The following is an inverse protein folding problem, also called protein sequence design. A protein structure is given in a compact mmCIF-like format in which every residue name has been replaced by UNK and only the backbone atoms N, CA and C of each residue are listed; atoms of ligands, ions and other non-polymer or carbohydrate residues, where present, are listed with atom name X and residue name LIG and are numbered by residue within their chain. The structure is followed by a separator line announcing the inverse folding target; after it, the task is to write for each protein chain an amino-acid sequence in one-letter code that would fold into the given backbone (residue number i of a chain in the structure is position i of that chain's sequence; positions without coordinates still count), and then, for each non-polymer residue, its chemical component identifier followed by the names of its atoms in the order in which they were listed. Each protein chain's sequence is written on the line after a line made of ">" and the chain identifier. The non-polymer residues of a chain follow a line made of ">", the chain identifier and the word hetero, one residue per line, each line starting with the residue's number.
data_IF_035805960518
#
_entry.id   IF_035805960518
#
_cell.length_a   1.000
_cell.length_b   1.000
_cell.length_c   1.000
_cell.angle_alpha   90.00
_cell.angle_beta   90.00
_cell.angle_gamma   90.00
#
_symmetry.space_group_name_H-M   'P 1'
#
loop_
_entity.id
_entity.type
_entity.pdbx_description
1 polymer ?
#
# COMPACT_ATOMS: atom_id res chain seq x y z
N UNK A 1 -7.14 9.30 19.43
CA UNK A 1 -7.62 9.54 17.54
C UNK A 1 -8.61 8.00 17.49
N UNK A 2 -9.38 8.30 16.49
CA UNK A 2 -11.03 7.04 16.57
C UNK A 2 -10.25 6.21 15.41
N UNK A 3 -9.68 5.15 15.69
CA UNK A 3 -9.13 4.27 14.83
C UNK A 3 -10.46 3.59 14.20
N UNK A 4 -10.87 3.91 13.25
CA UNK A 4 -11.84 3.75 12.15
C UNK A 4 -11.40 2.33 11.89
N UNK A 5 -11.89 1.33 12.32
CA UNK A 5 -11.36 -0.24 12.52
C UNK A 5 -12.05 -0.36 10.55
N UNK A 6 -11.21 0.38 10.08
CA UNK A 6 -11.60 0.31 8.37
C UNK A 6 -10.79 -1.30 7.96
N UNK A 7 -11.82 -2.55 8.41
CA UNK A 7 -11.43 -3.52 7.81
C UNK A 7 -12.95 -4.00 7.25
N UNK A 8 -12.27 -4.38 6.08
CA UNK A 8 -13.18 -5.32 4.84
C UNK A 8 -12.50 -6.67 4.58
N UNK A 9 -13.59 -6.95 3.98
CA UNK A 9 -13.52 -8.60 3.83
C UNK A 9 -13.12 -9.28 2.05
N UNK A 10 -13.02 -10.21 1.73
CA UNK A 10 -13.18 -10.81 0.27
C UNK A 10 -14.24 -10.41 -0.46
N UNK A 11 -14.19 -9.88 -1.72
CA UNK A 11 -15.00 -9.65 -2.45
C UNK A 11 -15.52 -7.79 -2.22
N UNK A 12 -15.35 -7.94 -1.09
CA UNK A 12 -15.67 -6.34 -0.70
C UNK A 12 -15.00 -5.34 -2.10
N UNK A 13 -15.24 -4.03 -2.10
CA UNK A 13 -15.16 -3.04 -3.14
C UNK A 13 -13.89 -2.15 -2.41
N UNK A 14 -12.66 -1.94 -2.72
CA UNK A 14 -11.72 -1.24 -2.46
C UNK A 14 -12.03 0.22 -2.15
N UNK A 15 -12.08 0.66 -1.06
CA UNK A 15 -12.25 2.20 -0.86
C UNK A 15 -11.16 3.41 -1.52
N UNK A 16 -10.11 2.90 -1.64
CA UNK A 16 -8.89 3.72 -1.84
C UNK A 16 -7.90 2.58 -2.03
N UNK A 17 -6.66 3.18 -2.88
CA UNK A 17 -5.73 2.29 -3.40
C UNK A 17 -4.40 2.01 -2.47
N UNK A 18 -3.85 1.03 -2.56
CA UNK A 18 -3.24 1.02 -0.94
C UNK A 18 -2.87 -0.72 -0.82
N UNK A 19 -2.28 -0.61 0.48
CA UNK A 19 -1.47 -1.56 1.22
C UNK A 19 -2.35 -1.92 2.14
N UNK A 20 -2.91 -3.31 1.78
CA UNK A 20 -3.31 -4.24 2.89
C UNK A 20 -3.03 -5.09 3.71
N UNK A 21 -3.02 -5.34 4.44
CA UNK A 21 -2.82 -6.96 5.38
C UNK A 21 -4.31 -7.91 5.43
N UNK A 22 -3.91 -8.93 5.28
CA UNK A 22 -5.00 -9.65 5.76
C UNK A 22 -4.96 -10.43 7.23
N UNK A 23 -5.80 -11.37 7.39
CA UNK A 23 -5.71 -11.68 8.56
C UNK A 23 -4.57 -12.83 9.07
N UNK A 24 -4.25 -13.19 8.63
CA UNK A 24 -2.49 -13.64 8.59
C UNK A 24 -1.15 -13.08 8.64
N UNK A 25 -1.21 -12.08 8.50
CA UNK A 25 -0.18 -11.11 8.33
C UNK A 25 0.41 -10.95 6.79
N UNK A 26 -0.53 -11.28 5.92
CA UNK A 26 0.37 -10.76 4.62
C UNK A 26 0.05 -9.53 3.74
N UNK A 27 0.33 -8.66 3.49
CA UNK A 27 0.46 -7.33 2.90
C UNK A 27 0.27 -7.96 1.17
N UNK A 28 -0.92 -7.21 0.69
CA UNK A 28 -1.54 -7.16 -0.88
C UNK A 28 -1.47 -5.72 -0.92
N UNK A 29 -1.44 -5.42 -2.54
CA UNK A 29 -1.68 -3.75 -2.89
C UNK A 29 -3.07 -4.17 -3.88
N UNK A 30 -3.78 -3.22 -3.41
CA UNK A 30 -5.17 -2.84 -3.58
C UNK A 30 -5.49 -1.77 -5.09
N UNK A 31 -6.20 -1.80 -5.10
CA UNK A 31 -6.70 -0.71 -6.15
C UNK A 31 -8.00 -0.41 -5.62
N UNK A 32 -8.29 0.93 -5.47
CA UNK A 32 -9.19 1.53 -5.48
C UNK A 32 -10.29 1.25 -6.89
N UNK A 33 -11.79 0.67 -5.88
CA UNK A 33 -12.66 0.20 -6.68
C UNK A 33 -12.83 -1.17 -7.24
N UNK A 34 -11.68 -1.66 -7.26
CA UNK A 34 -11.10 -3.25 -7.14
C UNK A 34 -11.70 -4.04 -5.94
N UNK A 35 -11.42 -5.33 -6.16
CA UNK A 35 -12.53 -6.12 -5.22
C UNK A 35 -11.04 -6.91 -4.03
N UNK A 36 -11.31 -6.72 -3.46
CA UNK A 36 -10.96 -7.60 -2.46
C UNK A 36 -10.47 -9.16 -2.23
N UNK A 37 -9.69 -9.71 -2.86
CA UNK A 37 -8.84 -10.89 -3.35
C UNK A 37 -8.86 -12.10 -2.05
N UNK A 38 -9.03 -13.43 -1.86
CA UNK A 38 -8.98 -14.07 -1.06
C UNK A 38 -7.26 -13.69 -0.32
N UNK A 39 -6.89 -14.28 0.83
CA UNK A 39 -5.32 -13.85 1.44
C UNK A 39 -4.79 -15.37 0.66
N UNK A 40 -3.29 -14.71 -0.24
CA UNK A 40 -2.48 -15.20 -1.20
C UNK A 40 -2.10 -16.81 -0.35
N UNK A 41 -1.80 -16.18 0.84
CA UNK A 41 -1.25 -17.40 2.00
C UNK A 41 -2.25 -18.63 1.84
N UNK A 42 -3.76 -18.60 2.46
CA UNK A 42 -4.41 -19.69 2.76
C UNK A 42 -5.95 -19.71 1.44
N UNK A 43 -5.89 -18.65 0.43
CA UNK A 43 -6.67 -19.00 -0.45
C UNK A 43 -8.12 -18.95 -0.24
N UNK A 44 -8.30 -18.38 1.05
CA UNK A 44 -9.72 -18.28 1.57
C UNK A 44 -9.77 -17.27 1.47
N UNK A 45 -11.19 -16.80 2.11
CA UNK A 45 -12.07 -15.74 2.40
C UNK A 45 -11.73 -14.98 3.64
N UNK A 46 -10.82 -13.82 3.97
CA UNK A 46 -10.39 -13.20 4.82
C UNK A 46 -10.56 -11.73 4.86
N UNK A 47 -10.31 -10.98 6.01
CA UNK A 47 -10.13 -9.77 6.33
C UNK A 47 -8.77 -8.76 6.22
N UNK A 48 -9.12 -7.23 5.34
CA UNK A 48 -8.41 -7.17 4.82
C UNK A 48 -8.21 -5.56 5.78
N UNK A 49 -7.21 -5.47 6.26
CA UNK A 49 -6.84 -3.65 6.95
C UNK A 49 -5.97 -3.18 6.37
N UNK A 50 -6.14 -1.94 6.30
CA UNK A 50 -5.32 -1.08 5.38
C UNK A 50 -3.64 -0.64 6.29
N UNK A 51 -2.61 -1.09 5.36
CA UNK A 51 -1.13 -1.51 6.39
C UNK A 51 -1.19 0.31 6.81
N UNK A 52 -0.05 1.37 7.74
CA UNK A 52 0.33 2.18 7.06
C UNK A 52 0.90 2.27 6.33
N UNK A 53 1.11 2.74 4.84
CA UNK A 53 1.62 2.50 3.46
C UNK A 53 3.05 2.93 3.41
N UNK A 54 4.15 2.35 3.83
CA UNK A 54 5.55 2.30 3.91
C UNK A 54 5.99 1.20 2.34
N UNK A 55 6.28 1.87 1.86
CA UNK A 55 6.94 1.11 0.58
C UNK A 55 8.45 1.07 0.25
N UNK A 56 8.95 0.10 0.28
CA UNK A 56 10.43 0.24 -0.22
C UNK A 56 11.26 0.97 -1.57
N UNK A 57 12.09 1.72 -1.73
CA UNK A 57 12.81 1.81 -3.15
C UNK A 57 12.56 0.66 -3.82
N UNK A 58 12.52 0.29 -4.98
CA UNK A 58 12.23 -0.31 -6.05
C UNK A 58 10.96 -1.91 -5.89
N UNK A 59 9.87 -1.64 -5.16
CA UNK A 59 8.82 -1.75 -4.87
C UNK A 59 7.68 -1.10 -6.17
N UNK A 60 6.78 -1.92 -6.51
CA UNK A 60 5.73 -1.17 -7.51
C UNK A 60 4.94 -0.22 -6.77
N UNK A 61 4.66 1.06 -7.08
CA UNK A 61 3.67 2.29 -7.04
C UNK A 61 2.18 1.52 -7.43
N UNK A 62 1.76 1.16 -5.82
CA UNK A 62 0.26 0.16 -5.78
C UNK A 62 -0.70 1.97 -6.38
N UNK A 63 -0.29 3.04 -6.51
CA UNK A 63 -1.59 4.33 -7.59
C UNK A 63 -0.74 5.48 -7.59
N UNK A 64 -0.88 6.04 -8.70
CA UNK A 64 -0.75 7.04 -8.87
C UNK A 64 -0.82 8.04 -7.68
N UNK A 65 0.04 8.89 -7.54
CA UNK A 65 0.01 9.62 -6.23
C UNK A 65 1.04 10.57 -5.84
N UNK A 66 0.83 11.22 -4.84
CA UNK A 66 2.13 11.80 -3.74
C UNK A 66 2.38 10.75 -2.82
N UNK A 67 4.31 10.68 -3.13
CA UNK A 67 4.96 9.86 -1.57
C UNK A 67 6.16 10.61 -1.18
N UNK A 68 6.07 10.49 -0.01
CA UNK A 68 6.90 11.20 0.80
C UNK A 68 8.04 10.33 1.31
N UNK A 69 9.19 10.09 1.45
CA UNK A 69 9.73 9.31 2.04
C UNK A 69 10.51 9.97 3.27
N UNK A 70 11.16 9.24 4.15
CA UNK A 70 11.56 9.04 5.48
C UNK A 70 12.35 10.35 5.84
N UNK A 71 12.81 11.09 4.85
CA UNK A 71 13.10 12.65 4.87
C UNK A 71 12.58 13.64 4.68
N UNK A 72 11.51 13.47 4.28
CA UNK A 72 10.11 14.35 4.13
C UNK A 72 10.37 14.52 2.27
N UNK A 73 11.11 14.29 1.82
CA UNK A 73 11.07 14.79 -0.03
C UNK A 73 9.18 13.98 -0.47
N UNK A 74 8.98 14.87 -0.98
CA UNK A 74 7.82 14.14 -1.98
C UNK A 74 8.24 13.96 -3.43
N UNK A 75 7.72 12.33 -4.00
CA UNK A 75 7.34 12.91 -4.96
C UNK A 75 6.18 12.02 -5.91
N UNK A 76 5.98 12.90 -6.90
CA UNK A 76 4.61 12.02 -7.81
C UNK A 76 5.12 11.07 -8.41
N UNK A 77 4.45 9.59 -8.16
CA UNK A 77 4.75 8.61 -9.13
C UNK A 77 3.45 8.32 -9.43
N UNK A 78 3.49 7.18 -10.67
CA UNK A 78 2.36 6.94 -11.58
C UNK A 78 2.64 5.41 -10.94
N UNK A 79 0.66 4.48 -11.00
CA UNK A 79 0.90 3.65 -10.67
C UNK A 79 1.20 3.00 -11.54
N UNK A 80 2.29 1.22 -11.08
CA UNK A 80 3.28 0.59 -11.80
C UNK A 80 4.41 1.15 -12.41
N UNK A 81 4.59 2.20 -11.64
CA UNK A 81 5.98 2.84 -11.39
C UNK A 81 6.78 2.08 -10.55
N UNK A 82 8.35 1.96 -10.46
CA UNK A 82 8.85 1.66 -9.41
C UNK A 82 9.29 3.26 -8.46
N UNK A 83 8.99 2.60 -6.93
CA UNK A 83 9.63 3.51 -6.27
C UNK A 83 10.93 3.85 -6.03
N UNK A 84 11.23 5.49 -6.17
CA UNK A 84 12.75 6.12 -6.68
C UNK A 84 13.63 5.65 -5.26
N UNK A 85 14.85 5.55 -5.53
CA UNK A 85 16.02 5.58 -4.35
C UNK A 85 15.59 7.52 -3.87
N UNK A 86 16.05 7.42 -2.84
CA UNK A 86 15.77 8.83 -1.93
C UNK A 86 16.95 9.75 -2.70
N UNK A 87 15.97 10.74 -3.47
CA UNK A 87 16.74 11.39 -4.37
C UNK A 87 17.63 12.88 -3.72
N UNK A 88 17.54 12.87 -2.46
CA UNK A 88 18.82 13.86 -1.50
C UNK A 88 20.27 12.99 -1.65
N UNK A 89 20.13 11.40 -1.09
CA UNK A 89 21.14 9.83 -0.96
C UNK A 89 21.20 9.29 -1.71
N UNK A 90 20.78 8.62 -2.19
CA UNK A 90 20.91 7.32 -3.52
C UNK A 90 20.73 6.68 -3.24
N UNK A 91 20.40 6.37 -1.49
CA UNK A 91 20.26 5.60 -0.58
C UNK A 91 18.67 4.90 -1.21
N UNK A 92 18.47 3.70 -0.58
CA UNK A 92 17.28 3.05 -0.36
C UNK A 92 16.41 3.49 0.75
N UNK A 93 15.32 3.84 0.50
CA UNK A 93 14.16 4.45 1.65
C UNK A 93 12.97 3.83 1.85
N UNK A 94 12.17 4.14 2.03
CA UNK A 94 10.87 3.86 2.60
C UNK A 94 9.63 5.25 2.08
N UNK A 95 9.26 5.29 1.15
CA UNK A 95 8.26 6.31 0.88
C UNK A 95 7.08 6.03 1.58
N UNK A 96 5.96 6.66 2.18
CA UNK A 96 4.90 6.78 2.80
C UNK A 96 4.17 7.44 1.77
N UNK A 97 3.01 6.91 1.73
CA UNK A 97 1.53 7.87 0.92
C UNK A 97 1.20 9.03 2.16
N UNK A 98 1.48 10.64 0.90
CA UNK A 98 1.48 11.64 1.80
C UNK A 98 -0.08 12.25 1.35
#
# INVERSE_FOLDING_TARGET
>A
MKTVQNIYRTSEAVPESGAYICAEGEIKLFQKDDLFTPCPHTRESTTWKPVDDAFSTGELVPQTGRYTDENGNQVKLKENDLFPRCLRSGEPTTWKRG
#
